data_IF_822474333596
#
_entry.id   IF_822474333596
#
_cell.length_a   1.000
_cell.length_b   1.000
_cell.length_c   1.000
_cell.angle_alpha   90.00
_cell.angle_beta   90.00
_cell.angle_gamma   90.00
#
_symmetry.space_group_name_H-M   'P 1'
#
loop_
_entity.id
_entity.type
_entity.pdbx_description
1 polymer ?
#
# COMPACT_ATOMS: atom_id res chain seq x y z
N UNK A 1 -15.52 -30.56 -5.02
CA UNK A 1 -16.33 -29.82 -5.76
C UNK A 1 -17.12 -30.75 -7.44
N UNK A 2 -15.82 -31.09 -7.97
CA UNK A 2 -16.35 -32.30 -8.89
C UNK A 2 -16.89 -33.59 -8.96
N UNK A 3 -16.75 -34.35 -7.80
CA UNK A 3 -17.58 -35.60 -7.25
C UNK A 3 -19.17 -35.41 -7.07
N UNK A 4 -19.62 -34.03 -6.63
CA UNK A 4 -20.92 -33.84 -6.78
C UNK A 4 -21.80 -33.61 -8.41
N UNK A 5 -20.99 -33.06 -9.16
CA UNK A 5 -21.76 -33.06 -10.51
C UNK A 5 -21.44 -34.88 -11.36
N UNK A 6 -20.20 -35.16 -10.58
CA UNK A 6 -20.31 -36.35 -11.49
C UNK A 6 -21.33 -37.48 -10.50
N UNK A 7 -21.85 -37.57 -9.27
CA UNK A 7 -22.72 -38.31 -8.51
C UNK A 7 -24.01 -37.95 -9.19
N UNK A 8 -24.25 -36.70 -9.42
CA UNK A 8 -25.47 -36.45 -9.93
C UNK A 8 -26.05 -36.70 -11.49
N UNK A 9 -25.13 -36.73 -12.35
CA UNK A 9 -24.75 -37.30 -13.86
C UNK A 9 -25.48 -38.59 -13.39
N UNK A 10 -24.80 -39.67 -12.43
CA UNK A 10 -24.67 -40.94 -12.53
C UNK A 10 -26.30 -41.22 -12.22
N UNK A 11 -26.56 -40.61 -11.10
CA UNK A 11 -27.70 -40.43 -10.38
C UNK A 11 -28.94 -40.17 -11.61
N UNK A 12 -28.49 -39.16 -12.07
CA UNK A 12 -29.48 -38.89 -13.44
C UNK A 12 -29.02 -40.31 -14.68
N UNK A 13 -28.24 -40.98 -14.78
CA UNK A 13 -28.47 -42.04 -15.68
C UNK A 13 -29.11 -43.39 -15.47
N UNK A 14 -29.04 -43.27 -13.80
CA UNK A 14 -29.61 -44.37 -13.08
C UNK A 14 -31.20 -44.09 -13.20
N UNK A 15 -31.82 -42.97 -12.43
CA UNK A 15 -33.20 -43.26 -12.75
C UNK A 15 -33.90 -42.72 -14.56
N UNK A 16 -33.19 -42.46 -15.31
CA UNK A 16 -33.44 -42.51 -16.56
C UNK A 16 -33.46 -44.31 -16.96
N UNK A 17 -32.79 -44.90 -16.50
CA UNK A 17 -32.91 -46.16 -17.27
C UNK A 17 -33.92 -46.96 -16.57
N UNK A 18 -34.24 -46.56 -14.59
CA UNK A 18 -35.22 -46.74 -13.98
C UNK A 18 -37.04 -46.20 -14.70
N UNK A 19 -36.69 -45.52 -15.42
CA UNK A 19 -37.96 -44.55 -16.55
C UNK A 19 -38.00 -45.63 -18.00
N UNK A 20 -37.16 -46.11 -18.24
CA UNK A 20 -36.84 -46.71 -18.91
C UNK A 20 -37.48 -48.56 -18.65
N UNK A 21 -37.34 -48.74 -17.44
CA UNK A 21 -37.57 -50.17 -17.33
C UNK A 21 -39.16 -50.19 -16.74
N UNK A 22 -40.11 -49.13 -16.42
CA UNK A 22 -41.19 -49.19 -15.60
C UNK A 22 -41.91 -48.78 -16.50
N UNK A 23 -42.47 -49.13 -17.90
CA UNK A 23 -43.25 -48.63 -18.64
C UNK A 23 -44.80 -48.88 -17.92
N UNK A 24 -45.24 -47.86 -16.94
CA UNK A 24 -46.72 -46.88 -16.86
C UNK A 24 -46.57 -45.50 -17.65
N UNK A 25 -47.35 -44.94 -18.32
CA UNK A 25 -47.33 -44.03 -19.12
C UNK A 25 -46.56 -42.93 -18.43
N UNK A 26 -45.35 -42.70 -18.62
CA UNK A 26 -44.43 -41.27 -18.17
C UNK A 26 -44.76 -40.23 -19.20
N UNK A 27 -45.40 -39.34 -18.38
CA UNK A 27 -46.11 -37.99 -18.62
C UNK A 27 -44.73 -37.30 -19.15
N UNK A 28 -44.85 -37.38 -20.83
CA UNK A 28 -43.48 -36.48 -21.02
C UNK A 28 -43.57 -35.07 -20.75
N UNK A 29 -44.67 -34.27 -20.84
CA UNK A 29 -44.69 -32.85 -20.30
C UNK A 29 -43.96 -32.73 -18.88
N UNK A 30 -43.81 -33.51 -18.02
CA UNK A 30 -43.34 -34.13 -16.36
C UNK A 30 -41.30 -33.93 -16.96
N UNK A 31 -41.39 -34.82 -17.90
CA UNK A 31 -40.02 -34.86 -18.05
C UNK A 31 -39.40 -33.86 -19.33
N UNK A 32 -39.75 -33.40 -19.75
CA UNK A 32 -39.54 -31.58 -20.50
C UNK A 32 -39.46 -30.58 -19.57
N UNK A 33 -40.34 -31.02 -18.38
CA UNK A 33 -40.09 -29.74 -17.55
C UNK A 33 -39.27 -29.76 -16.92
N UNK A 34 -38.71 -31.31 -16.17
CA UNK A 34 -37.49 -31.69 -15.66
C UNK A 34 -36.46 -31.27 -16.61
N UNK A 35 -36.28 -31.69 -17.89
CA UNK A 35 -34.92 -31.02 -18.40
C UNK A 35 -34.92 -29.42 -18.58
N UNK A 36 -36.02 -28.83 -19.02
CA UNK A 36 -36.20 -27.21 -18.66
C UNK A 36 -35.60 -26.83 -17.67
N UNK A 37 -36.39 -27.16 -16.21
CA UNK A 37 -35.86 -26.77 -14.52
C UNK A 37 -33.96 -27.58 -14.90
N UNK A 38 -33.48 -28.21 -15.29
CA UNK A 38 -32.28 -28.54 -15.38
C UNK A 38 -30.94 -27.72 -15.98
N UNK A 39 -31.48 -27.41 -17.19
CA UNK A 39 -30.76 -26.86 -18.00
C UNK A 39 -30.71 -25.37 -17.65
N UNK A 40 -31.78 -24.81 -16.52
CA UNK A 40 -32.00 -23.37 -16.11
C UNK A 40 -30.82 -23.50 -15.16
N UNK A 41 -30.99 -24.26 -14.21
CA UNK A 41 -30.07 -24.48 -13.04
C UNK A 41 -28.59 -24.75 -13.70
N UNK A 42 -28.37 -25.38 -14.59
CA UNK A 42 -26.78 -25.48 -15.56
C UNK A 42 -26.32 -24.16 -16.24
N UNK A 43 -27.36 -23.35 -16.78
CA UNK A 43 -27.27 -22.07 -16.92
C UNK A 43 -26.80 -21.19 -15.65
N UNK A 44 -27.80 -21.36 -14.40
CA UNK A 44 -27.15 -20.42 -13.44
C UNK A 44 -26.02 -20.60 -12.97
N UNK A 45 -25.28 -22.43 -12.73
CA UNK A 45 -24.19 -22.77 -12.32
C UNK A 45 -23.03 -21.80 -13.03
N UNK A 46 -23.35 -21.90 -13.91
CA UNK A 46 -22.45 -21.80 -15.35
C UNK A 46 -21.95 -19.94 -14.97
N UNK A 47 -22.86 -19.21 -14.75
CA UNK A 47 -22.81 -17.49 -14.37
C UNK A 47 -22.19 -17.47 -13.50
N UNK A 48 -22.61 -18.42 -11.97
CA UNK A 48 -22.05 -18.36 -10.50
C UNK A 48 -20.75 -18.86 -10.89
N UNK A 49 -20.20 -20.01 -11.38
CA UNK A 49 -18.66 -20.14 -11.73
C UNK A 49 -18.04 -19.32 -12.71
N UNK A 50 -18.31 -18.49 -13.02
CA UNK A 50 -17.69 -17.43 -14.12
C UNK A 50 -17.61 -16.27 -13.20
N UNK A 51 -18.31 -15.58 -12.58
CA UNK A 51 -18.30 -14.86 -11.29
C UNK A 51 -17.47 -15.21 -9.93
N UNK A 52 -17.08 -16.16 -9.96
CA UNK A 52 -16.33 -16.65 -9.02
C UNK A 52 -14.75 -16.40 -9.37
N UNK A 53 -14.81 -17.37 -11.22
CA UNK A 53 -13.69 -16.79 -11.43
C UNK A 53 -13.04 -16.16 -11.55
N UNK A 54 -13.58 -14.59 -12.03
CA UNK A 54 -13.21 -13.22 -12.16
C UNK A 54 -13.22 -12.77 -10.56
N UNK A 55 -13.96 -12.94 -9.56
CA UNK A 55 -13.55 -12.59 -8.28
C UNK A 55 -12.37 -13.14 -7.85
N UNK A 56 -12.01 -14.37 -8.00
CA UNK A 56 -10.48 -15.45 -7.88
C UNK A 56 -9.50 -14.43 -8.31
N UNK A 57 -9.54 -14.34 -9.30
CA UNK A 57 -8.64 -13.44 -10.20
C UNK A 57 -8.32 -11.88 -9.94
N UNK A 58 -9.61 -11.36 -9.61
CA UNK A 58 -9.50 -9.91 -8.88
C UNK A 58 -8.47 -9.90 -7.63
N UNK A 59 -9.26 -11.18 -6.34
CA UNK A 59 -8.21 -10.93 -5.38
C UNK A 59 -6.78 -11.90 -5.62
N UNK A 60 -6.29 -12.38 -6.74
CA UNK A 60 -5.12 -12.73 -6.74
C UNK A 60 -3.98 -11.79 -7.75
N UNK A 61 -4.58 -10.56 -8.40
CA UNK A 61 -4.28 -9.19 -8.63
C UNK A 61 -4.01 -8.54 -7.55
N UNK A 62 -4.80 -8.36 -6.61
CA UNK A 62 -4.76 -7.74 -5.39
C UNK A 62 -3.81 -8.10 -4.75
N UNK A 63 -3.50 -9.52 -4.17
CA UNK A 63 -2.57 -10.24 -3.86
C UNK A 63 -1.43 -9.78 -4.06
N UNK A 64 -1.22 -9.97 -5.18
CA UNK A 64 0.23 -9.64 -5.97
C UNK A 64 0.50 -8.18 -5.97
N UNK A 65 -0.42 -6.97 -6.04
CA UNK A 65 -0.50 -5.62 -5.96
C UNK A 65 0.05 -5.40 -4.48
N UNK A 66 -0.24 -5.99 -3.19
CA UNK A 66 0.23 -5.76 -2.01
C UNK A 66 1.35 -6.41 -1.56
N UNK A 67 1.86 -7.92 -2.07
CA UNK A 67 2.96 -8.53 -2.27
C UNK A 67 4.31 -7.34 -2.45
N UNK A 68 4.09 -6.64 -3.62
CA UNK A 68 4.68 -5.66 -4.62
C UNK A 68 4.97 -4.26 -3.55
N UNK A 69 3.81 -3.94 -2.92
CA UNK A 69 3.80 -2.59 -1.85
C UNK A 69 4.73 -3.28 -0.66
N UNK A 70 4.58 -4.47 -0.09
CA UNK A 70 5.04 -4.67 0.66
C UNK A 70 6.48 -4.81 0.56
N UNK A 71 7.50 -5.38 -0.50
CA UNK A 71 8.47 -5.48 -0.82
C UNK A 71 9.12 -3.93 -1.02
N UNK A 72 8.38 -3.17 -1.53
CA UNK A 72 8.78 -1.76 -1.91
C UNK A 72 9.31 -1.23 -0.38
N UNK A 73 7.97 -1.12 0.48
CA UNK A 73 8.23 -0.88 1.59
C UNK A 73 9.66 -1.02 2.63
N UNK A 74 9.67 -2.77 2.77
CA UNK A 74 11.03 -3.23 2.93
C UNK A 74 12.15 -2.70 2.56
N UNK A 75 12.18 -2.45 1.48
CA UNK A 75 13.30 -1.92 0.97
C UNK A 75 13.80 -0.27 1.14
N UNK A 76 12.88 0.28 1.21
CA UNK A 76 13.01 1.68 1.86
C UNK A 76 13.09 2.07 3.53
N UNK A 77 12.40 0.89 4.02
CA UNK A 77 12.65 0.80 5.80
C UNK A 77 14.38 0.39 6.07
N UNK A 78 14.41 -0.45 5.46
CA UNK A 78 15.67 -0.84 4.90
C UNK A 78 16.89 0.00 5.18
N UNK A 79 16.64 0.56 3.59
CA UNK A 79 17.76 1.65 3.33
C UNK A 79 17.93 2.82 4.78
N UNK A 80 16.40 3.12 5.19
CA UNK A 80 16.32 4.41 6.11
C UNK A 80 17.22 3.72 7.72
N UNK A 81 17.13 2.51 7.88
CA UNK A 81 17.29 1.11 8.90
C UNK A 81 18.85 1.84 8.85
N UNK A 82 19.73 1.44 8.03
CA UNK A 82 21.22 1.34 7.31
C UNK A 82 21.51 2.64 7.56
N UNK A 83 21.06 4.08 7.02
CA UNK A 83 21.04 5.46 6.89
C UNK A 83 21.20 5.28 8.49
N UNK A 84 20.16 5.21 9.34
CA UNK A 84 20.05 5.69 11.13
C UNK A 84 21.47 4.97 11.67
N UNK A 85 21.66 3.83 11.59
CA UNK A 85 22.76 2.89 12.07
C UNK A 85 24.22 3.60 11.48
N UNK A 86 24.24 4.07 10.50
CA UNK A 86 25.66 4.84 10.17
C UNK A 86 25.75 6.02 11.12
N UNK A 87 24.83 6.76 10.94
CA UNK A 87 24.75 8.09 11.69
C UNK A 87 25.08 8.11 13.26
N UNK A 88 24.06 6.64 13.27
CA UNK A 88 24.66 6.40 15.29
C UNK A 88 25.87 5.79 15.54
N UNK A 89 26.55 5.39 14.52
CA UNK A 89 27.43 5.31 14.45
C UNK A 89 29.03 6.35 13.98
N UNK A 90 28.56 7.11 13.16
CA UNK A 90 29.62 8.17 13.17
C UNK A 90 29.34 9.28 14.54
N UNK A 91 28.69 9.32 15.30
CA UNK A 91 27.87 9.96 16.29
C UNK A 91 28.89 9.45 17.30
N UNK A 92 28.78 8.46 17.41
CA UNK A 92 29.55 7.48 18.40
C UNK A 92 31.04 7.43 18.25
N UNK A 93 31.57 7.50 16.98
CA UNK A 93 32.97 7.88 16.77
C UNK A 93 33.52 8.68 17.30
N UNK A 94 32.77 10.01 16.86
CA UNK A 94 32.67 11.52 17.41
C UNK A 94 32.78 11.76 18.43
N UNK A 95 32.17 11.45 19.57
CA UNK A 95 32.40 10.90 21.17
C UNK A 95 33.79 10.13 21.51
N UNK A 96 33.60 9.17 20.39
CA UNK A 96 35.58 8.78 21.58
C UNK A 96 36.58 9.46 20.98
N UNK A 97 36.50 10.11 19.62
CA UNK A 97 37.65 11.44 19.50
C UNK A 97 37.35 12.22 20.58
N UNK A 98 36.41 12.89 20.96
CA UNK A 98 35.99 14.02 21.74
C UNK A 98 36.56 13.31 23.01
N UNK A 99 36.40 12.08 23.75
CA UNK A 99 36.81 11.60 24.91
C UNK A 99 38.48 11.38 24.94
N UNK A 100 38.72 10.76 24.22
CA UNK A 100 40.62 10.58 23.99
C UNK A 100 41.29 12.01 24.32
N UNK A 101 40.38 12.63 23.15
CA UNK A 101 41.21 14.47 23.16
C UNK A 101 40.88 14.96 24.59
N UNK A 102 39.62 14.95 24.94
CA UNK A 102 39.49 15.39 26.56
C UNK A 102 40.69 14.49 27.26
N UNK A 103 40.53 13.51 27.47
CA UNK A 103 41.43 12.83 28.36
C UNK A 103 42.81 13.01 28.47
N UNK A 104 43.79 12.94 26.96
CA UNK A 104 44.87 13.67 27.02
C UNK A 104 45.41 15.20 27.69
N UNK A 105 44.13 15.59 27.93
CA UNK A 105 44.24 17.31 28.19
C UNK A 105 43.81 17.94 28.94
N UNK A 106 42.54 16.91 29.63
CA UNK A 106 42.22 17.27 31.47
C UNK A 106 43.19 17.01 32.26
N UNK A 107 43.97 17.72 32.58
CA UNK A 107 44.84 17.78 34.00
C UNK A 107 46.20 17.17 34.06
N UNK A 108 47.24 18.62 33.37
CA UNK A 108 48.24 19.10 33.77
C UNK A 108 48.43 20.13 34.30
N UNK A 109 48.26 20.73 35.18
CA UNK A 109 48.33 22.32 35.68
C UNK A 109 47.64 22.96 35.31
N UNK A 110 46.14 23.57 34.89
CA UNK A 110 45.33 24.32 35.02
C UNK A 110 45.58 25.18 33.59
N UNK A 111 45.94 24.96 32.86
CA UNK A 111 45.88 25.35 31.20
C UNK A 111 44.36 25.52 30.62
N UNK A 112 44.10 26.39 30.10
CA UNK A 112 42.90 26.41 29.12
C UNK A 112 43.53 25.90 27.85
N UNK A 113 42.37 25.53 27.47
CA UNK A 113 42.43 24.23 25.81
C UNK A 113 43.18 25.11 24.77
N UNK A 114 43.78 24.78 24.36
CA UNK A 114 44.72 25.02 23.26
C UNK A 114 43.42 25.75 21.97
N UNK A 115 43.44 27.12 21.41
CA UNK A 115 42.46 27.68 20.24
C UNK A 115 42.88 26.61 18.92
N UNK A 116 43.68 25.94 18.98
CA UNK A 116 44.07 25.41 17.82
C UNK A 116 43.41 24.23 17.46
N UNK A 117 43.23 23.57 18.23
CA UNK A 117 42.42 22.01 18.29
C UNK A 117 40.97 22.40 18.68
N UNK A 118 40.54 23.26 19.04
CA UNK A 118 38.80 23.88 19.41
C UNK A 118 38.39 24.24 17.80
N UNK A 119 39.43 24.31 16.53
CA UNK A 119 39.36 24.69 15.34
C UNK A 119 39.01 23.08 14.24
N UNK A 120 40.15 22.60 15.09
CA UNK A 120 40.15 21.33 14.05
C UNK A 120 38.57 20.56 14.84
N UNK A 121 38.52 20.70 16.02
CA UNK A 121 37.40 19.53 16.48
C UNK A 121 36.19 20.35 15.91
N UNK A 122 35.60 21.79 15.45
CA UNK A 122 34.67 22.26 14.96
C UNK A 122 34.74 21.57 13.45
N UNK A 123 36.20 21.86 12.94
CA UNK A 123 36.21 21.25 11.58
C UNK A 123 35.40 19.65 11.33
N UNK A 124 36.00 19.04 12.27
CA UNK A 124 35.36 17.51 12.56
C UNK A 124 33.52 17.09 12.46
N UNK A 125 33.24 18.35 13.30
CA UNK A 125 32.18 18.32 13.60
C UNK A 125 30.97 18.63 12.79
N UNK A 126 31.65 19.63 12.07
CA UNK A 126 30.85 20.07 10.90
C UNK A 126 31.20 19.09 9.89
N UNK A 127 31.66 18.43 9.32
CA UNK A 127 31.93 17.19 8.35
C UNK A 127 31.04 16.24 8.76
N UNK A 128 30.85 15.82 10.08
CA UNK A 128 30.25 14.73 10.35
C UNK A 128 28.60 15.48 10.52
N UNK A 129 28.36 16.30 10.68
CA UNK A 129 26.75 16.91 10.37
C UNK A 129 26.53 17.27 8.82
N UNK A 130 27.54 17.21 7.90
CA UNK A 130 27.39 17.20 6.64
C UNK A 130 27.30 15.68 5.98
N UNK A 131 26.92 14.68 7.28
CA UNK A 131 26.16 13.59 6.46
C UNK A 131 25.60 13.66 5.48
N UNK A 132 25.38 13.33 4.11
CA UNK A 132 24.23 13.17 3.83
C UNK A 132 22.96 12.48 4.16
N UNK A 133 21.86 12.39 3.77
CA UNK A 133 20.87 11.33 4.34
C UNK A 133 20.37 11.32 2.90
N UNK A 134 20.59 10.90 2.51
CA UNK A 134 19.80 10.67 0.74
C UNK A 134 18.21 9.64 1.12
N UNK A 135 18.50 8.73 1.43
CA UNK A 135 17.30 7.62 2.11
C UNK A 135 16.48 8.47 2.41
N UNK A 136 16.71 9.36 3.82
CA UNK A 136 15.84 9.85 4.47
C UNK A 136 15.09 11.38 3.21
N UNK A 137 16.06 11.51 2.94
CA UNK A 137 15.82 12.93 1.38
C UNK A 137 14.62 12.29 0.69
N UNK A 138 15.33 10.87 0.11
CA UNK A 138 14.29 10.31 -1.13
C UNK A 138 12.52 10.36 -0.33
N UNK A 139 12.88 9.90 0.57
CA UNK A 139 11.73 8.74 1.43
C UNK A 139 10.57 10.58 1.80
N UNK A 140 11.01 11.88 2.45
CA UNK A 140 10.53 12.78 2.25
C UNK A 140 10.04 13.24 0.83
N UNK A 141 11.00 13.16 -0.11
CA UNK A 141 10.35 13.53 -1.39
C UNK A 141 9.43 12.87 -1.77
N UNK A 142 9.05 11.54 -1.58
CA UNK A 142 8.05 10.49 -1.72
C UNK A 142 6.83 11.22 -0.68
N UNK A 143 6.85 11.34 0.25
CA UNK A 143 5.83 11.79 1.37
C UNK A 143 5.15 13.25 0.63
N UNK A 144 6.47 13.88 0.45
CA UNK A 144 5.80 15.06 -0.17
C UNK A 144 4.46 14.78 -1.59
N UNK A 145 5.53 14.45 -3.02
CA UNK A 145 4.57 14.35 -3.91
C UNK A 145 3.52 13.50 -3.59
N UNK A 146 3.41 12.82 -2.81
CA UNK A 146 1.95 11.55 -2.12
C UNK A 146 1.30 12.82 -1.60
N UNK A 147 1.65 13.62 -0.66
CA UNK A 147 0.56 14.76 -0.49
C UNK A 147 -0.11 15.49 -1.06
N UNK A 148 1.27 15.89 -2.26
CA UNK A 148 0.08 16.96 -3.16
C UNK A 148 -0.48 15.79 -4.46
N UNK A 149 -0.12 14.88 -4.45
CA UNK A 149 -1.19 13.87 -5.10
C UNK A 149 -2.65 14.10 -4.47
N UNK A 150 -2.59 13.73 -3.20
CA UNK A 150 -3.85 13.60 -2.48
C UNK A 150 -4.48 14.99 -2.62
N UNK A 151 -3.86 16.02 -2.38
CA UNK A 151 -4.44 17.60 -2.34
C UNK A 151 -4.92 17.48 -3.88
N UNK A 152 -3.99 16.90 -4.78
CA UNK A 152 -4.87 17.40 -6.09
C UNK A 152 -6.04 16.27 -6.48
N UNK A 153 -6.45 15.30 -5.78
CA UNK A 153 -7.65 14.30 -5.80
C UNK A 153 -8.57 14.94 -5.01
N UNK A 154 -8.64 15.31 -4.05
CA UNK A 154 -9.42 15.90 -3.10
C UNK A 154 -9.95 17.18 -3.74
N UNK A 155 -9.12 18.26 -4.18
CA UNK A 155 -9.41 19.32 -5.38
C UNK A 155 -10.26 18.60 -6.55
N UNK A 156 -9.78 18.16 -7.33
CA UNK A 156 -10.65 17.67 -8.44
C UNK A 156 -12.02 16.64 -7.69
N UNK A 157 -11.89 16.37 -6.80
CA UNK A 157 -13.61 15.47 -6.09
C UNK A 157 -14.57 17.04 -5.61
N UNK A 158 -14.07 18.07 -5.30
CA UNK A 158 -14.78 18.83 -4.64
C UNK A 158 -15.08 19.87 -6.05
N UNK A 159 -14.44 20.18 -7.09
CA UNK A 159 -14.75 20.87 -8.08
C UNK A 159 -15.96 20.27 -8.59
N UNK A 160 -15.70 18.91 -8.85
CA UNK A 160 -16.67 17.63 -9.50
C UNK A 160 -18.15 18.03 -9.11
N UNK A 161 -18.20 17.81 -7.34
CA UNK A 161 -19.33 18.14 -6.70
C UNK A 161 -19.58 19.55 -6.78
N UNK A 162 -19.18 20.61 -7.16
CA UNK A 162 -19.57 22.09 -7.30
C UNK A 162 -20.49 21.75 -8.83
N UNK A 163 -20.12 21.08 -9.84
CA UNK A 163 -20.54 21.00 -10.94
C UNK A 163 -19.82 21.85 -11.78
N UNK A 164 -18.50 22.45 -11.83
CA UNK A 164 -17.69 23.12 -12.27
C UNK A 164 -17.05 22.33 -13.27
N UNK A 165 -16.87 23.69 -14.77
CA UNK A 165 -16.16 22.75 -15.88
C UNK A 165 -14.30 23.45 -15.54
N UNK A 166 -14.07 22.81 -16.55
CA UNK A 166 -12.09 22.90 -17.12
C UNK A 166 -12.03 24.50 -17.19
N UNK A 167 -13.38 25.17 -18.29
CA UNK A 167 -13.40 26.43 -18.58
C UNK A 167 -14.04 27.56 -17.47
N UNK A 168 -14.36 26.99 -16.15
CA UNK A 168 -15.23 28.14 -15.60
C UNK A 168 -14.21 28.51 -14.47
N UNK A 169 -14.44 30.17 -14.61
CA UNK A 169 -13.22 31.20 -13.39
C UNK A 169 -13.58 31.19 -12.17
N UNK A 170 -12.91 30.47 -11.34
CA UNK A 170 -13.52 30.43 -9.41
C UNK A 170 -12.97 31.69 -8.68
N UNK A 171 -13.64 32.20 -8.06
CA UNK A 171 -13.03 33.52 -7.57
C UNK A 171 -11.94 33.21 -6.44
N UNK A 172 -10.93 34.03 -6.15
CA UNK A 172 -9.59 33.47 -5.63
C UNK A 172 -9.75 33.15 -4.05
N UNK A 173 -11.16 34.05 -3.43
CA UNK A 173 -11.49 33.61 -1.66
C UNK A 173 -11.48 31.80 -2.09
N UNK A 174 -12.59 31.74 -2.40
CA UNK A 174 -12.76 30.21 -3.45
C UNK A 174 -12.04 28.94 -3.51
N UNK A 175 -11.38 29.34 -4.30
CA UNK A 175 -9.95 29.10 -4.58
C UNK A 175 -8.76 28.70 -3.06
N UNK A 176 -8.77 29.71 -2.16
CA UNK A 176 -7.59 29.66 -1.03
C UNK A 176 -8.44 29.51 -0.47
N UNK A 177 -10.16 29.13 0.10
CA UNK A 177 -10.46 28.18 1.01
C UNK A 177 -10.29 27.05 0.85
N UNK A 178 -10.49 26.17 -0.63
CA UNK A 178 -10.08 24.68 -0.96
C UNK A 178 -9.28 24.89 -0.49
N UNK A 179 -7.83 24.95 -0.80
CA UNK A 179 -6.67 24.86 -0.40
C UNK A 179 -6.26 24.92 0.97
N UNK A 180 -6.78 26.05 1.64
CA UNK A 180 -6.09 26.22 3.23
C UNK A 180 -7.21 24.60 3.63
N UNK A 181 -8.44 24.31 3.48
CA UNK A 181 -9.22 22.86 3.77
C UNK A 181 -8.46 21.76 3.76
N UNK A 182 -7.74 21.68 2.53
CA UNK A 182 -7.03 20.33 2.50
C UNK A 182 -5.44 20.31 2.99
N UNK A 183 -5.24 21.51 3.32
CA UNK A 183 -3.85 21.61 3.98
C UNK A 183 -3.84 21.15 5.52
N UNK A 184 -5.18 21.27 5.97
CA UNK A 184 -5.40 20.95 7.00
C UNK A 184 -5.90 19.64 7.16
N UNK A 185 -6.61 18.98 6.21
CA UNK A 185 -6.55 17.65 6.07
C UNK A 185 -5.39 16.81 6.01
N UNK A 186 -4.16 17.55 5.20
CA UNK A 186 -2.97 16.89 4.93
C UNK A 186 -2.53 16.89 7.09
N UNK A 187 -2.42 18.54 7.81
CA UNK A 187 -2.24 18.22 8.91
C UNK A 187 -2.64 16.99 10.07
N UNK A 188 -3.92 17.08 9.57
CA UNK A 188 -4.45 16.02 10.60
C UNK A 188 -3.94 14.41 10.18
N UNK A 189 -3.67 14.23 9.55
CA UNK A 189 -3.12 12.71 9.21
C UNK A 189 -2.06 12.35 9.80
N UNK A 190 -1.19 13.43 10.51
CA UNK A 190 0.40 13.74 11.08
C UNK A 190 -0.31 12.93 12.60
N UNK A 191 -1.78 13.55 13.21
CA UNK A 191 -1.49 12.93 14.62
C UNK A 191 -2.31 11.67 15.25
N UNK A 192 -2.64 10.42 14.26
CA UNK A 192 -2.89 9.54 14.25
C UNK A 192 -1.69 8.40 14.23
#
# INVERSE_FOLDING_TARGET
MESNIKGLVAAGHEMASELKAECGAVDMRSVAKLISDLATQLEVQLVRANALAEDHQRAIDSIKQADSAVKLAHEKFSALAAENAGLKSGAMDEIKVINRGGQAYCVKDGVQVNPMYARGWNDYRAKSLQSDTPASDAFLAEVRAQAFNDLCSAFVKHANLAGMDDGELVRLKYATDALLHCADQLRNGVQS
#
